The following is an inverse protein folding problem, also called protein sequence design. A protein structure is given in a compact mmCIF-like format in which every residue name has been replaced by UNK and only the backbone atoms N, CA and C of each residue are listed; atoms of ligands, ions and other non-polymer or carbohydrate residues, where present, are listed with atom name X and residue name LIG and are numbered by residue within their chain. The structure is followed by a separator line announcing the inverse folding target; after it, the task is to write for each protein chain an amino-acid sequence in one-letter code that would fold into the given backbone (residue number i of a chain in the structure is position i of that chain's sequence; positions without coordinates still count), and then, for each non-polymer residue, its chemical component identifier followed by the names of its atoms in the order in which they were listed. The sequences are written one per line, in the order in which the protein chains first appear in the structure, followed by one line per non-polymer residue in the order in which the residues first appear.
data_IF_102387768340
#
_entry.id   IF_102387768340
#
_cell.length_a   1.000
_cell.length_b   1.000
_cell.length_c   1.000
_cell.angle_alpha   90.00
_cell.angle_beta   90.00
_cell.angle_gamma   90.00
#
_symmetry.space_group_name_H-M   'P 1'
#
loop_
_entity.id
_entity.type
_entity.pdbx_description
1 polymer ?
#
# COMPACT_ATOMS: atom_id res chain seq x y z
N UNK A 1 11.71 12.81 -2.90
CA UNK A 1 11.70 13.49 -1.42
C UNK A 1 10.38 13.95 -1.38
N UNK A 2 9.46 14.84 -2.04
CA UNK A 2 8.34 15.34 -1.75
C UNK A 2 7.41 14.48 -1.04
N UNK A 3 6.98 13.21 -1.50
CA UNK A 3 5.96 12.48 -1.05
C UNK A 3 6.51 11.79 0.47
N UNK A 4 7.68 11.45 0.35
CA UNK A 4 8.37 11.66 1.97
C UNK A 4 8.12 12.47 2.91
N UNK A 5 7.96 13.29 3.40
CA UNK A 5 8.08 15.14 3.78
C UNK A 5 6.50 14.59 3.50
N UNK A 6 5.88 14.77 3.11
CA UNK A 6 4.25 14.85 3.06
C UNK A 6 3.64 14.03 4.15
N UNK A 7 4.18 12.28 3.82
CA UNK A 7 3.98 11.55 4.69
C UNK A 7 4.28 11.69 6.45
N UNK A 8 5.42 12.07 6.41
CA UNK A 8 6.40 12.81 7.68
C UNK A 8 5.51 13.27 8.34
N UNK A 9 5.22 14.51 7.89
CA UNK A 9 4.33 15.65 8.42
C UNK A 9 2.95 15.37 8.92
N UNK A 10 2.06 14.14 7.84
CA UNK A 10 1.00 13.57 8.68
C UNK A 10 1.09 12.77 9.52
N UNK A 11 2.20 12.24 9.58
CA UNK A 11 2.50 10.91 10.47
C UNK A 11 2.45 11.87 11.50
N UNK A 12 3.42 12.82 12.07
CA UNK A 12 3.61 13.88 13.43
C UNK A 12 2.67 14.35 13.47
N UNK A 13 1.89 14.98 12.61
CA UNK A 13 0.32 15.60 13.09
C UNK A 13 -0.61 14.65 13.71
N UNK A 14 -0.86 13.14 13.22
CA UNK A 14 -1.29 12.08 14.58
C UNK A 14 -1.40 11.85 15.43
N UNK A 15 0.38 12.13 15.86
CA UNK A 15 1.00 11.97 17.09
C UNK A 15 1.89 10.98 17.24
N UNK A 16 2.99 10.21 17.85
CA UNK A 16 4.10 9.99 18.18
C UNK A 16 3.98 8.07 18.45
N UNK A 17 2.69 7.88 17.84
CA UNK A 17 2.56 6.15 17.70
C UNK A 17 2.93 5.30 16.57
N UNK A 18 4.01 4.37 17.41
CA UNK A 18 4.63 3.41 16.07
C UNK A 18 3.86 3.42 15.18
N UNK A 19 2.51 2.68 15.13
CA UNK A 19 1.78 2.18 14.23
C UNK A 19 1.85 3.39 13.02
N UNK A 20 1.15 4.47 13.62
CA UNK A 20 1.10 5.61 12.74
C UNK A 20 2.38 5.87 11.63
N UNK A 21 3.85 5.87 12.21
CA UNK A 21 4.79 5.85 11.27
C UNK A 21 4.67 4.46 10.36
N UNK A 22 4.20 3.20 10.58
CA UNK A 22 5.06 2.40 10.23
C UNK A 22 3.75 2.32 8.93
N UNK A 23 2.14 2.77 9.20
CA UNK A 23 1.57 3.04 8.25
C UNK A 23 1.45 4.45 7.17
N UNK A 24 1.50 5.19 7.72
CA UNK A 24 2.33 6.21 6.79
C UNK A 24 3.57 5.73 6.03
N UNK A 25 4.56 5.44 6.52
CA UNK A 25 5.59 5.06 5.67
C UNK A 25 5.43 4.31 4.71
N UNK A 26 4.49 3.21 4.79
CA UNK A 26 4.00 1.88 3.66
C UNK A 26 3.22 3.18 2.78
N UNK A 27 2.10 3.86 3.04
CA UNK A 27 1.72 4.82 2.48
C UNK A 27 2.79 5.51 1.03
N UNK A 28 3.79 5.87 1.89
CA UNK A 28 4.66 6.75 1.33
C UNK A 28 5.29 5.49 -0.06
N UNK A 29 5.89 4.28 0.31
CA UNK A 29 6.19 3.89 -0.85
C UNK A 29 5.05 3.05 -1.45
N UNK A 30 3.70 2.64 -1.32
CA UNK A 30 2.88 2.56 -2.26
C UNK A 30 2.98 3.81 -3.37
N UNK A 31 2.49 4.73 -3.06
CA UNK A 31 2.39 6.26 -3.69
C UNK A 31 3.49 5.95 -4.35
N UNK A 32 4.38 5.96 -4.05
CA UNK A 32 6.11 6.43 -4.82
C UNK A 32 6.30 5.38 -5.99
N UNK A 33 5.98 4.06 -5.45
CA UNK A 33 5.48 3.25 -6.74
C UNK A 33 4.40 3.22 -7.99
N UNK A 34 2.96 3.53 -7.28
CA UNK A 34 1.92 4.01 -8.16
C UNK A 34 2.42 4.60 -9.03
N UNK A 35 3.21 5.99 -8.70
CA UNK A 35 3.00 6.75 -9.41
C UNK A 35 4.93 6.59 -10.45
N UNK A 36 5.40 5.28 -10.15
CA UNK A 36 6.50 4.70 -11.15
C UNK A 36 5.90 3.75 -12.16
N UNK A 37 5.21 3.09 -11.91
CA UNK A 37 3.88 2.27 -12.47
C UNK A 37 2.95 2.94 -13.76
N UNK A 38 2.40 3.91 -12.92
CA UNK A 38 1.38 4.87 -14.06
C UNK A 38 2.40 5.48 -14.76
N UNK A 39 3.54 6.09 -14.73
CA UNK A 39 4.86 6.30 -15.66
C UNK A 39 5.28 5.11 -17.43
N UNK A 40 4.33 3.75 -16.75
CA UNK A 40 5.00 2.83 -17.73
C UNK A 40 3.77 2.29 -18.43
N UNK A 41 2.90 3.27 -18.85
CA UNK A 41 1.20 3.25 -19.27
C UNK A 41 0.79 1.91 -19.58
N UNK A 42 0.86 1.26 -18.61
CA UNK A 42 0.45 -0.21 -19.24
C UNK A 42 -0.86 -0.33 -19.51
N UNK A 43 -1.65 -0.09 -19.25
CA UNK A 43 -3.28 -0.13 -19.44
C UNK A 43 -3.65 0.24 -20.71
N UNK A 44 -2.29 1.28 -21.47
CA UNK A 44 -3.09 1.67 -22.85
C UNK A 44 -2.32 0.70 -23.70
N UNK A 45 -1.22 0.15 -23.24
CA UNK A 45 -0.48 -0.73 -24.29
C UNK A 45 -1.18 -2.48 -24.63
N UNK A 46 -1.78 -2.51 -23.26
CA UNK A 46 -2.43 -3.82 -23.25
C UNK A 46 -3.80 -4.27 -24.96
N UNK A 47 -2.92 -5.04 -25.50
CA UNK A 47 -3.87 -5.52 -26.65
C UNK A 47 -5.24 -5.53 -26.30
N UNK A 48 -6.35 -6.14 -25.72
CA UNK A 48 -7.48 -6.13 -25.92
C UNK A 48 -8.38 -5.26 -24.27
N UNK A 49 -9.17 -5.26 -24.42
CA UNK A 49 -10.54 -4.64 -23.24
C UNK A 49 -10.64 -5.53 -22.01
N UNK A 50 -10.56 -7.18 -22.28
CA UNK A 50 -9.96 -8.01 -21.53
C UNK A 50 -9.12 -8.02 -20.67
N UNK A 51 -8.04 -7.59 -21.01
CA UNK A 51 -6.66 -7.57 -20.45
C UNK A 51 -6.63 -6.19 -20.05
N UNK A 52 -7.00 -5.10 -20.57
CA UNK A 52 -7.61 -3.47 -19.93
C UNK A 52 -8.06 -3.75 -18.34
N UNK A 53 -9.58 -4.64 -18.66
CA UNK A 53 -10.11 -4.60 -17.45
C UNK A 53 -9.37 -5.43 -16.55
N UNK A 54 -8.85 -6.66 -16.62
CA UNK A 54 -8.19 -7.65 -16.01
C UNK A 54 -7.04 -6.82 -14.93
N UNK A 55 -6.42 -5.68 -15.40
CA UNK A 55 -5.55 -4.94 -15.12
C UNK A 55 -5.74 -3.90 -13.92
N UNK A 56 -7.21 -3.33 -14.62
CA UNK A 56 -7.82 -2.26 -13.50
C UNK A 56 -8.33 -3.13 -12.30
N UNK A 57 -9.08 -4.25 -12.59
CA UNK A 57 -9.40 -5.12 -11.28
C UNK A 57 -7.98 -5.43 -10.32
N UNK A 58 -6.88 -5.80 -10.91
CA UNK A 58 -5.50 -5.65 -10.34
C UNK A 58 -4.96 -4.81 -9.79
N UNK A 59 -4.96 -3.46 -10.33
CA UNK A 59 -4.86 -2.30 -9.89
C UNK A 59 -5.93 -2.03 -8.86
N UNK A 60 -7.04 -1.84 -8.52
CA UNK A 60 -7.73 -2.09 -7.36
C UNK A 60 -7.57 -3.03 -6.44
N UNK A 61 -7.52 -4.08 -6.73
CA UNK A 61 -6.98 -5.05 -5.28
C UNK A 61 -6.07 -4.85 -4.60
N UNK A 62 -4.76 -4.49 -5.71
CA UNK A 62 -4.03 -3.63 -5.13
C UNK A 62 -3.95 -2.71 -4.45
N UNK A 63 -4.69 -1.75 -4.86
CA UNK A 63 -4.68 -0.66 -3.46
C UNK A 63 -5.71 -1.02 -2.38
N UNK A 64 -6.47 -1.85 -2.52
CA UNK A 64 -7.57 -2.33 -1.13
C UNK A 64 -6.68 -3.17 -0.30
N UNK A 65 -5.77 -3.65 -0.38
CA UNK A 65 -4.87 -4.24 0.02
C UNK A 65 -3.96 -3.49 0.83
N UNK A 66 -3.25 -2.97 -0.01
CA UNK A 66 -2.55 -1.46 0.76
C UNK A 66 -3.02 -0.65 1.51
N UNK A 67 -4.13 -0.70 1.33
CA UNK A 67 -5.40 0.85 2.29
C UNK A 67 -5.34 -0.26 3.41
N UNK A 68 -5.81 -1.19 3.43
CA UNK A 68 -6.28 -2.34 4.41
C UNK A 68 -4.95 -2.34 5.67
N UNK A 69 -3.34 -2.70 4.91
CA UNK A 69 -2.97 -3.14 5.82
C UNK A 69 -2.11 -1.88 6.81
N UNK A 70 -2.29 -0.42 5.82
CA UNK A 70 -2.21 0.74 6.00
C UNK A 70 -2.73 1.29 7.53
N UNK A 71 -4.10 1.20 7.29
CA UNK A 71 -5.40 1.49 7.84
C UNK A 71 -5.34 0.62 9.04
N UNK A 72 -5.11 -0.83 8.85
CA UNK A 72 -4.98 -2.08 10.26
C UNK A 72 -3.45 -1.15 11.32
N UNK A 73 -2.75 -0.87 10.68
CA UNK A 73 -1.27 -0.19 11.29
C UNK A 73 -1.73 1.04 12.00
N UNK A 74 -2.14 2.02 11.50
CA UNK A 74 -2.30 3.36 12.06
C UNK A 74 -3.49 3.13 13.07
N UNK A 75 -5.01 2.57 12.85
CA UNK A 75 -5.33 2.15 14.37
C UNK A 75 -4.87 1.47 15.17
N UNK A 76 -3.77 0.80 14.93
CA UNK A 76 -3.32 -0.63 16.02
C UNK A 76 -2.31 0.43 16.97
N UNK A 77 -1.68 1.08 16.65
CA UNK A 77 -0.81 2.54 17.03
C UNK A 77 1.00 1.81 17.57
N UNK A 78 0.76 0.37 17.89
CA UNK A 78 1.63 0.10 18.84
C UNK A 78 1.91 -1.58 17.72
N UNK A 79 3.15 -1.71 17.71
CA UNK A 79 4.15 -2.85 16.96
C UNK A 79 3.70 -4.17 17.46
N UNK A 80 3.80 -4.47 18.49
CA UNK A 80 3.47 -5.82 19.20
C UNK A 80 1.66 -5.97 19.16
N UNK A 81 0.85 -5.09 18.84
CA UNK A 81 -0.57 -5.41 18.38
C UNK A 81 -0.65 -5.81 17.24
N UNK A 82 0.52 -4.80 16.25
CA UNK A 82 0.03 -5.16 14.68
C UNK A 82 0.70 -6.44 14.08
N UNK A 83 2.02 -7.09 14.59
CA UNK A 83 2.51 -8.33 14.90
C UNK A 83 1.58 -9.60 15.43
N UNK A 84 0.76 -9.11 16.42
CA UNK A 84 -0.31 -10.40 16.91
C UNK A 84 -1.36 -10.48 15.21
N UNK A 85 -1.91 -8.88 15.19
CA UNK A 85 -3.08 -9.11 14.58
C UNK A 85 -2.61 -9.73 13.08
N UNK A 86 -1.37 -9.46 12.79
CA UNK A 86 -1.20 -9.91 11.54
C UNK A 86 -1.08 -11.72 11.84
N UNK A 87 -0.32 -11.94 12.65
CA UNK A 87 -0.12 -13.44 13.09
C UNK A 87 -1.02 -14.43 12.68
N UNK A 88 -2.34 -13.60 13.67
CA UNK A 88 -3.45 -14.97 13.03
C UNK A 88 -3.75 -14.64 11.85
N UNK A 89 -3.65 -13.84 10.98
CA UNK A 89 -3.96 -13.83 9.76
C UNK A 89 -2.70 -14.27 9.05
N UNK A 90 -1.99 -14.75 9.83
CA UNK A 90 -0.90 -15.73 8.59
C UNK A 90 -0.46 -14.75 7.53
N UNK A 91 0.33 -13.53 8.12
CA UNK A 91 0.94 -12.07 7.42
C UNK A 91 0.20 -12.05 6.01
N UNK A 92 -1.16 -12.76 5.62
CA UNK A 92 -2.04 -13.00 4.26
C UNK A 92 -1.59 -11.88 3.75
N UNK A 93 -2.32 -10.61 3.80
CA UNK A 93 -2.57 -8.90 3.50
C UNK A 93 -1.29 -8.42 3.61
N UNK A 94 -0.70 -8.19 4.12
CA UNK A 94 0.67 -7.93 4.21
C UNK A 94 1.67 -8.67 3.41
N UNK A 95 1.32 -9.99 2.84
CA UNK A 95 2.51 -10.73 2.06
C UNK A 95 1.24 -10.10 0.33
N UNK A 96 0.06 -10.20 0.41
CA UNK A 96 -0.78 -9.87 -0.72
C UNK A 96 -0.11 -8.22 -1.28
N UNK A 97 -0.42 -7.87 -0.29
CA UNK A 97 -0.11 -6.66 -0.47
C UNK A 97 1.53 -5.90 -1.48
N UNK A 98 2.19 -6.57 -0.72
CA UNK A 98 3.45 -6.73 -0.92
C UNK A 98 3.52 -7.37 -2.39
N UNK A 99 3.21 -8.52 -2.88
CA UNK A 99 3.15 -9.44 -4.10
C UNK A 99 2.31 -8.37 -5.07
N UNK A 100 1.26 -8.04 -4.98
CA UNK A 100 0.83 -7.09 -5.94
C UNK A 100 1.73 -5.86 -6.00
N UNK A 101 2.22 -4.98 -5.19
CA UNK A 101 3.61 -3.93 -5.20
C UNK A 101 4.43 -4.22 -6.15
N UNK A 102 4.95 -5.44 -6.21
CA UNK A 102 6.19 -6.19 -7.25
C UNK A 102 5.67 -6.27 -8.70
N UNK A 103 4.15 -6.43 -8.43
CA UNK A 103 3.99 -6.64 -10.32
C UNK A 103 3.39 -5.67 -10.64
N UNK A 104 3.86 -5.44 -11.80
CA UNK A 104 3.76 -4.37 -12.50
C UNK A 104 1.82 -3.90 -12.86
N UNK A 105 1.40 -3.73 -12.52
CA UNK A 105 -0.57 -3.76 -12.18
C UNK A 105 -1.04 -2.43 -12.88
#
# INVERSE_FOLDING_TARGET
MRTVLTFLVSALWHGPHPGIFIGFSAWAVVVTADRKVAKLDLHSRLPSAVWRFLHTCMAWLTTQLAVGFILTTIHLQSVSRILVFWSSMYYSLPLGALLCLLLPV
#
